data_IF_074472058467
#
_entry.id   IF_074472058467
#
_cell.length_a   1.000
_cell.length_b   1.000
_cell.length_c   1.000
_cell.angle_alpha   90.00
_cell.angle_beta   90.00
_cell.angle_gamma   90.00
#
_symmetry.space_group_name_H-M   'P 1'
#
loop_
_entity.id
_entity.type
_entity.pdbx_description
1 polymer ?
#
# COMPACT_ATOMS: atom_id res chain seq x y z
N UNK A 1 1.37 -5.94 34.23
CA UNK A 1 1.52 -7.65 33.42
C UNK A 1 1.60 -6.75 32.08
N UNK A 2 2.74 -6.62 31.77
CA UNK A 2 3.07 -6.20 30.31
C UNK A 2 2.26 -6.98 29.32
N UNK A 3 1.65 -6.87 27.66
CA UNK A 3 1.15 -7.77 27.03
C UNK A 3 2.41 -7.57 26.16
N UNK A 4 2.95 -8.75 26.03
CA UNK A 4 4.04 -8.51 24.80
C UNK A 4 3.29 -8.75 23.77
N UNK A 5 4.04 -7.43 22.68
CA UNK A 5 3.21 -7.23 21.62
C UNK A 5 3.76 -7.87 20.71
N UNK A 6 2.87 -8.75 19.82
CA UNK A 6 3.54 -9.12 18.25
C UNK A 6 4.44 -8.20 17.49
N UNK A 7 5.27 -7.49 17.17
CA UNK A 7 5.27 -6.74 16.36
C UNK A 7 5.21 -7.41 14.82
N UNK A 8 5.89 -8.45 14.37
CA UNK A 8 5.69 -9.26 13.60
C UNK A 8 4.58 -9.31 12.50
N UNK A 9 3.15 -9.65 13.60
CA UNK A 9 2.15 -9.68 12.68
C UNK A 9 1.63 -8.41 12.75
N UNK A 10 1.54 -7.74 13.78
CA UNK A 10 1.02 -6.04 13.71
C UNK A 10 2.26 -5.41 12.28
N UNK A 11 3.35 -5.45 11.77
CA UNK A 11 3.89 -5.49 10.81
C UNK A 11 3.58 -5.90 9.35
N UNK A 12 3.33 -6.97 9.34
CA UNK A 12 2.33 -7.63 8.47
C UNK A 12 0.73 -7.11 8.03
N UNK A 13 -0.07 -6.75 9.06
CA UNK A 13 -1.41 -6.02 8.98
C UNK A 13 -0.95 -4.95 8.42
N UNK A 14 -0.14 -4.02 8.83
CA UNK A 14 0.52 -2.53 8.60
C UNK A 14 0.58 -2.43 6.81
N UNK A 15 1.81 -3.65 6.46
CA UNK A 15 1.43 -4.00 4.87
C UNK A 15 -0.08 -4.72 4.06
N UNK A 16 -0.41 -5.38 4.86
CA UNK A 16 -1.60 -5.72 3.98
C UNK A 16 -2.83 -4.43 4.05
N UNK A 17 -2.72 -3.68 4.85
CA UNK A 17 -3.35 -2.37 4.84
C UNK A 17 -2.95 -1.38 3.35
N UNK A 18 -1.79 -1.73 2.90
CA UNK A 18 -1.57 -0.74 2.44
C UNK A 18 -2.59 -1.22 0.63
N UNK A 19 -1.96 -2.78 0.90
CA UNK A 19 -2.40 -3.71 -0.30
C UNK A 19 -3.83 -3.50 -0.49
N UNK A 20 -4.86 -3.11 0.51
CA UNK A 20 -6.26 -3.00 0.85
C UNK A 20 -6.44 -1.27 -0.02
N UNK A 21 -5.22 -0.78 -0.07
CA UNK A 21 -5.30 0.71 -0.87
C UNK A 21 -5.07 0.74 -1.92
N UNK A 22 -4.74 -0.56 -2.45
CA UNK A 22 -4.09 -0.34 -4.51
C UNK A 22 -5.43 -0.15 -5.02
N UNK A 23 -4.95 1.01 -6.47
CA UNK A 23 -6.03 1.34 -7.35
C UNK A 23 -5.40 -0.07 -8.74
N UNK A 24 -6.06 0.67 -9.69
CA UNK A 24 -6.11 0.04 -11.01
C UNK A 24 -5.92 -1.59 -11.01
N UNK A 25 -5.28 -2.38 -12.29
CA UNK A 25 -5.25 -3.98 -12.17
C UNK A 25 -4.31 -4.58 -10.70
N UNK A 26 -5.26 -5.39 -10.53
CA UNK A 26 -4.09 -6.31 -8.98
C UNK A 26 -3.92 -7.00 -9.57
N UNK A 27 -2.88 -7.37 -9.29
CA UNK A 27 -2.03 -8.50 -9.30
C UNK A 27 -2.25 -10.10 -8.58
N UNK A 28 -2.07 -11.24 -9.61
CA UNK A 28 -3.20 -12.46 -9.16
C UNK A 28 -2.47 -12.51 -7.27
N UNK A 29 -1.07 -12.52 -7.55
CA UNK A 29 -0.48 -12.38 -6.17
C UNK A 29 -1.43 -11.95 -4.71
N UNK A 30 -1.79 -10.81 -4.94
CA UNK A 30 -3.35 -10.27 -4.04
C UNK A 30 -3.58 -11.09 -2.92
N UNK A 31 -3.55 -10.64 -1.82
CA UNK A 31 -3.82 -11.43 -0.52
C UNK A 31 -4.94 -11.06 -0.31
N UNK A 32 -5.64 -10.04 -0.42
CA UNK A 32 -7.28 -9.62 0.02
C UNK A 32 -8.33 -9.49 -1.25
N UNK A 33 -9.08 -10.76 -0.77
CA UNK A 33 -9.43 -11.17 -1.96
C UNK A 33 -10.85 -10.86 -2.10
N UNK A 34 -11.41 -9.99 -0.80
CA UNK A 34 -12.40 -8.41 -1.30
C UNK A 34 -12.02 -7.27 -1.88
N UNK A 35 -10.72 -6.98 -2.50
CA UNK A 35 -10.47 -6.05 -3.64
C UNK A 35 -10.31 -6.62 -5.03
N UNK A 36 -10.53 -5.88 -5.55
CA UNK A 36 -10.93 -6.00 -7.10
C UNK A 36 -10.43 -4.92 -7.78
N UNK A 37 -10.14 -5.45 -9.29
CA UNK A 37 -9.71 -3.80 -10.56
C UNK A 37 -10.37 -2.76 -10.49
N UNK A 38 -9.65 -1.90 -10.25
CA UNK A 38 -10.67 -0.35 -10.06
C UNK A 38 -10.02 0.58 -10.91
N UNK A 39 -10.86 1.66 -11.10
CA UNK A 39 -10.18 3.00 -11.69
C UNK A 39 -9.38 2.65 -13.33
N UNK A 40 -9.62 1.42 -13.91
CA UNK A 40 -8.74 1.27 -15.01
C UNK A 40 -9.06 2.15 -16.12
N UNK A 41 -9.77 3.27 -16.32
CA UNK A 41 -9.70 4.52 -17.25
C UNK A 41 -8.95 5.81 -16.68
N UNK A 42 -7.94 5.52 -15.41
CA UNK A 42 -7.42 6.92 -15.00
C UNK A 42 -6.27 7.36 -16.01
N UNK A 43 -6.58 8.50 -16.40
CA UNK A 43 -5.73 9.32 -16.97
C UNK A 43 -6.32 9.59 -18.63
N UNK A 44 -7.11 8.46 -19.05
CA UNK A 44 -7.67 8.24 -20.80
C UNK A 44 -7.67 9.39 -21.25
N UNK A 45 -8.91 10.70 -20.54
CA UNK A 45 -9.22 11.98 -20.69
C UNK A 45 -8.21 12.96 -21.19
N UNK A 46 -6.77 12.56 -21.24
CA UNK A 46 -5.47 13.01 -21.36
C UNK A 46 -4.59 12.31 -22.13
N UNK A 47 -4.81 11.39 -22.89
CA UNK A 47 -4.47 10.34 -23.81
C UNK A 47 -2.75 9.54 -22.69
N UNK A 48 -3.32 9.34 -20.96
CA UNK A 48 -1.83 8.48 -20.21
C UNK A 48 -2.53 7.80 -19.72
N UNK A 49 -1.73 6.76 -19.42
CA UNK A 49 -2.40 5.45 -18.19
C UNK A 49 -1.81 6.53 -17.19
N UNK A 50 -3.12 6.52 -16.09
CA UNK A 50 -2.29 6.89 -14.84
C UNK A 50 -3.06 5.97 -13.97
N UNK A 51 -3.39 4.82 -14.52
CA UNK A 51 -3.82 3.16 -13.95
C UNK A 51 -2.57 3.18 -12.68
N UNK A 52 -2.95 2.40 -11.51
CA UNK A 52 -2.06 1.76 -10.37
C UNK A 52 -1.94 2.59 -9.36
N UNK A 53 -1.27 3.13 -8.06
CA UNK A 53 -1.18 3.31 -6.97
C UNK A 53 -1.79 3.27 -5.86
N UNK A 54 -2.15 4.30 -4.70
CA UNK A 54 -3.04 3.99 -3.69
C UNK A 54 -3.85 4.83 -4.05
N UNK A 55 -5.62 4.34 -3.32
CA UNK A 55 -6.40 5.08 -2.62
C UNK A 55 -6.05 6.31 -1.50
N UNK A 56 -6.51 7.25 -1.31
CA UNK A 56 -6.28 8.08 0.21
C UNK A 56 -7.32 7.75 0.72
N UNK A 57 -7.00 7.55 1.97
CA UNK A 57 -7.57 7.42 3.45
C UNK A 57 -9.28 6.75 2.54
N UNK A 58 -10.14 6.78 2.63
CA UNK A 58 -11.40 6.07 2.66
C UNK A 58 -11.92 6.91 1.52
N UNK A 59 -11.42 7.75 0.35
CA UNK A 59 -12.01 8.32 -0.90
C UNK A 59 -11.44 7.49 -1.54
N UNK A 60 -11.66 7.35 -3.04
CA UNK A 60 -11.19 6.88 -4.35
C UNK A 60 -10.11 7.78 -5.08
N UNK A 61 -10.15 8.50 -3.92
CA UNK A 61 -9.01 9.68 -4.82
C UNK A 61 -7.38 9.43 -5.09
N UNK A 62 -6.63 9.63 -5.59
CA UNK A 62 -5.29 9.58 -5.70
C UNK A 62 -4.61 10.74 -5.91
N UNK A 63 -4.64 11.22 -3.79
CA UNK A 63 -3.90 12.52 -3.60
C UNK A 63 -2.55 12.06 -3.69
N UNK A 64 -1.24 12.59 -4.53
CA UNK A 64 0.12 12.19 -4.78
C UNK A 64 0.70 12.83 -3.63
N UNK A 65 0.79 13.69 -3.08
CA UNK A 65 1.34 14.49 -2.09
C UNK A 65 1.22 13.47 -1.05
N UNK A 66 0.54 13.36 -0.27
CA UNK A 66 0.07 12.12 0.40
C UNK A 66 0.92 10.92 0.60
N UNK A 67 0.78 10.20 -1.04
CA UNK A 67 1.44 8.99 -1.30
C UNK A 67 2.88 8.71 -1.64
N UNK A 68 3.19 10.15 -1.94
CA UNK A 68 4.66 10.10 -2.17
C UNK A 68 5.27 10.39 -0.57
N UNK A 69 4.68 11.01 0.61
CA UNK A 69 5.22 11.09 1.62
C UNK A 69 5.37 9.88 2.57
N UNK A 70 4.36 8.65 1.97
CA UNK A 70 4.11 7.37 2.66
C UNK A 70 4.89 6.75 2.16
N UNK A 71 4.73 6.75 1.06
CA UNK A 71 5.73 5.74 0.52
C UNK A 71 7.49 6.38 0.65
N UNK A 72 7.74 7.20 1.32
CA UNK A 72 9.07 7.80 1.59
C UNK A 72 9.36 7.06 3.06
N UNK A 73 8.45 7.76 3.79
CA UNK A 73 8.54 6.62 4.68
C UNK A 73 8.32 5.26 5.31
N UNK A 74 8.02 4.90 4.26
CA UNK A 74 7.93 3.15 4.24
C UNK A 74 9.52 2.91 3.78
N UNK A 75 9.89 3.51 2.83
CA UNK A 75 11.13 2.91 2.30
C UNK A 75 12.30 3.57 3.27
N UNK A 76 12.08 4.60 3.99
CA UNK A 76 13.13 4.95 5.04
C UNK A 76 13.20 3.96 6.17
N UNK A 77 11.93 3.31 6.61
CA UNK A 77 11.68 2.58 7.95
C UNK A 77 12.76 1.39 6.87
N UNK A 78 12.54 0.63 5.71
CA UNK A 78 13.55 -0.44 4.84
C UNK A 78 14.77 0.01 5.22
N UNK A 79 14.85 0.71 4.80
CA UNK A 79 16.51 1.70 4.81
C UNK A 79 17.09 1.43 6.39
N UNK A 80 16.31 1.69 7.31
CA UNK A 80 16.71 1.57 8.69
C UNK A 80 17.09 0.47 9.20
N UNK A 81 16.09 -0.10 9.26
CA UNK A 81 15.44 -1.26 10.07
C UNK A 81 15.87 -2.65 8.93
N UNK A 82 15.20 -2.88 7.71
CA UNK A 82 15.43 -3.59 7.06
C UNK A 82 16.36 -5.01 7.22
N UNK A 83 17.86 -4.49 8.16
CA UNK A 83 18.71 -5.33 8.49
C UNK A 83 18.39 -6.34 9.41
N UNK A 84 17.90 -5.04 10.97
CA UNK A 84 17.36 -6.45 11.84
C UNK A 84 16.10 -6.82 11.70
N UNK A 85 15.44 -6.67 10.94
CA UNK A 85 14.32 -8.17 10.65
C UNK A 85 14.66 -9.11 9.69
N UNK A 86 14.24 -10.11 10.88
CA UNK A 86 14.25 -11.70 9.90
C UNK A 86 13.73 -11.43 8.88
N UNK A 87 13.85 -12.67 8.08
CA UNK A 87 12.85 -12.63 6.49
C UNK A 87 11.23 -12.68 7.25
N UNK A 88 10.61 -12.09 6.42
CA UNK A 88 9.24 -11.88 6.66
C UNK A 88 8.74 -12.65 5.68
#
# INVERSE_FOLDING_TARGET
MAILHDYGDTLLKSILFFEGQRSGRLPSTQCLTWRKDSALSDGFDKGVDLTGGYYDASVNVKFNFPMAFSTTMLVWGVLEYGKTKGPI
#
